data_IF_755670381123
#
_entry.id   IF_755670381123
#
_cell.length_a   1.000
_cell.length_b   1.000
_cell.length_c   1.000
_cell.angle_alpha   90.00
_cell.angle_beta   90.00
_cell.angle_gamma   90.00
#
_symmetry.space_group_name_H-M   'P 1'
#
loop_
_entity.id
_entity.type
_entity.pdbx_description
1 polymer ?
#
# COMPACT_ATOMS: atom_id res chain seq x y z
N UNK A 1 -20.48 1.48 21.21
CA UNK A 1 -19.73 2.34 20.45
C UNK A 1 -20.33 3.39 20.63
N UNK A 2 -20.08 4.40 21.88
CA UNK A 2 -20.46 6.14 21.59
C UNK A 2 -20.34 6.47 20.07
N UNK A 3 -21.25 7.30 19.88
CA UNK A 3 -21.25 7.77 18.20
C UNK A 3 -19.62 9.19 18.18
N UNK A 4 -19.22 9.07 19.50
CA UNK A 4 -17.89 9.84 19.01
C UNK A 4 -17.09 8.85 18.73
N UNK A 5 -16.73 7.60 19.19
CA UNK A 5 -15.83 6.91 19.07
C UNK A 5 -16.14 6.22 17.57
N UNK A 6 -17.59 6.02 16.99
CA UNK A 6 -17.71 5.55 15.70
C UNK A 6 -17.04 6.47 14.59
N UNK A 7 -17.35 8.05 15.07
CA UNK A 7 -16.79 8.76 14.05
C UNK A 7 -15.54 8.88 13.94
N UNK A 8 -14.84 8.55 15.09
CA UNK A 8 -13.22 8.93 14.81
C UNK A 8 -12.64 7.43 14.49
N UNK A 9 -13.66 6.54 14.81
CA UNK A 9 -12.73 5.09 13.70
C UNK A 9 -12.78 5.28 12.01
N UNK A 10 -14.25 5.72 11.89
CA UNK A 10 -14.03 6.21 10.39
C UNK A 10 -13.36 6.99 9.84
N UNK A 11 -13.05 8.10 10.69
CA UNK A 11 -11.95 8.75 9.83
C UNK A 11 -10.37 8.50 9.98
N UNK A 12 -10.14 7.38 10.84
CA UNK A 12 -9.29 6.67 11.08
C UNK A 12 -8.97 5.72 9.58
N UNK A 13 -9.90 5.24 9.56
CA UNK A 13 -9.71 4.04 8.62
C UNK A 13 -9.99 4.27 7.09
N UNK A 14 -10.48 5.94 6.78
CA UNK A 14 -10.55 6.80 5.72
C UNK A 14 -8.78 6.90 5.30
N UNK A 15 -8.42 7.73 6.63
CA UNK A 15 -6.65 7.87 6.36
C UNK A 15 -6.26 6.54 6.24
N UNK A 16 -6.18 5.35 6.84
CA UNK A 16 -5.62 3.99 6.26
C UNK A 16 -5.87 4.35 4.69
N UNK A 17 -7.31 4.29 4.47
CA UNK A 17 -7.65 3.76 2.53
C UNK A 17 -6.63 5.11 2.29
N UNK A 18 -6.89 6.15 2.79
CA UNK A 18 -6.24 7.38 1.73
C UNK A 18 -4.44 6.95 1.83
N UNK A 19 -4.07 6.43 2.64
CA UNK A 19 -2.36 6.41 2.56
C UNK A 19 -1.88 5.05 1.54
N UNK A 20 -3.17 3.71 1.85
CA UNK A 20 -2.68 2.77 1.30
C UNK A 20 -3.18 3.04 -0.43
N UNK A 21 -3.94 4.11 -1.26
CA UNK A 21 -3.80 4.32 -2.52
C UNK A 21 -3.00 5.51 -2.70
N UNK A 22 -2.59 5.83 -1.98
CA UNK A 22 -1.50 7.04 -2.31
C UNK A 22 0.22 5.86 -2.45
N UNK A 23 0.37 5.34 -1.68
CA UNK A 23 1.75 4.17 -1.84
C UNK A 23 1.04 3.36 -3.36
N UNK A 24 -0.12 2.90 -3.49
CA UNK A 24 -0.27 2.18 -4.86
C UNK A 24 -0.52 3.00 -5.61
N UNK A 25 -0.76 4.20 -5.81
CA UNK A 25 -0.26 5.50 -7.15
C UNK A 25 0.75 5.25 -6.88
N UNK A 26 1.89 5.50 -5.68
CA UNK A 26 3.25 6.12 -6.24
C UNK A 26 4.18 4.30 -6.30
N UNK A 27 3.60 3.51 -6.11
CA UNK A 27 4.34 2.31 -7.11
C UNK A 27 4.08 1.86 -8.66
N UNK A 28 2.22 2.25 -8.83
CA UNK A 28 2.02 1.88 -9.92
C UNK A 28 2.76 3.06 -10.71
N UNK A 29 1.84 4.24 -10.98
CA UNK A 29 2.39 5.38 -11.87
C UNK A 29 3.90 5.58 -11.47
N UNK A 30 4.42 5.99 -10.04
CA UNK A 30 6.10 6.27 -9.90
C UNK A 30 6.65 5.21 -10.40
N UNK A 31 6.83 4.30 -9.79
CA UNK A 31 7.83 3.49 -10.39
C UNK A 31 8.01 2.63 -11.59
N UNK A 32 6.52 2.09 -12.22
CA UNK A 32 6.25 2.26 -13.45
C UNK A 32 6.26 2.92 -14.55
N UNK A 33 6.22 4.26 -14.34
CA UNK A 33 6.09 5.02 -15.35
C UNK A 33 7.04 6.63 -14.91
N UNK A 34 6.82 6.55 -13.79
CA UNK A 34 7.80 8.09 -13.97
C UNK A 34 9.43 7.84 -13.80
N UNK A 35 9.71 6.75 -12.76
CA UNK A 35 11.28 6.32 -12.30
C UNK A 35 11.54 4.76 -13.47
N UNK A 36 10.73 5.26 -14.32
CA UNK A 36 11.18 3.22 -15.45
C UNK A 36 12.44 3.60 -16.25
N UNK A 37 12.81 5.04 -16.64
CA UNK A 37 14.20 5.22 -17.00
C UNK A 37 15.38 5.32 -15.89
N UNK A 38 15.13 5.57 -14.87
CA UNK A 38 16.45 5.29 -13.37
C UNK A 38 16.30 4.49 -13.46
N UNK A 39 15.15 3.07 -13.05
CA UNK A 39 15.22 1.77 -12.79
C UNK A 39 15.59 0.80 -13.76
N UNK A 40 15.41 1.22 -15.08
CA UNK A 40 15.45 0.70 -16.32
C UNK A 40 17.51 0.18 -16.24
N UNK A 41 18.23 1.63 -16.02
CA UNK A 41 19.32 1.82 -15.98
C UNK A 41 20.26 1.08 -14.64
N UNK A 42 19.37 0.47 -13.88
CA UNK A 42 19.49 -0.93 -13.07
C UNK A 42 19.56 -2.00 -13.44
N UNK A 43 20.78 -2.88 -13.74
CA UNK A 43 20.73 -3.92 -14.46
C UNK A 43 20.24 -5.30 -13.14
N UNK A 44 19.55 -5.55 -12.90
CA UNK A 44 19.01 -6.65 -11.65
C UNK A 44 18.79 -7.99 -12.65
N UNK A 45 19.83 -8.83 -12.49
CA UNK A 45 19.57 -10.35 -12.60
C UNK A 45 19.96 -10.56 -14.29
N UNK A 46 20.51 -9.74 -14.81
CA UNK A 46 20.80 -9.54 -16.54
C UNK A 46 19.35 -8.97 -17.03
N UNK A 47 18.43 -7.95 -16.87
CA UNK A 47 17.15 -7.64 -17.34
C UNK A 47 17.04 -6.14 -16.59
N UNK A 48 16.59 -5.78 -17.26
CA UNK A 48 16.15 -4.01 -16.55
C UNK A 48 15.37 -4.27 -15.50
N UNK A 49 15.51 -3.47 -14.28
CA UNK A 49 14.61 -3.79 -13.33
C UNK A 49 13.46 -2.93 -13.45
N UNK A 50 12.94 -2.43 -14.57
CA UNK A 50 11.96 -1.52 -14.68
C UNK A 50 10.54 -2.50 -15.20
N UNK A 51 11.54 -3.37 -16.12
CA UNK A 51 10.77 -4.56 -17.26
C UNK A 51 10.57 -5.33 -16.58
N UNK A 52 11.25 -5.98 -15.11
CA UNK A 52 11.01 -6.54 -13.95
C UNK A 52 9.69 -6.47 -13.23
N UNK A 53 9.98 -5.27 -12.90
CA UNK A 53 8.69 -4.18 -11.86
C UNK A 53 7.45 -4.46 -12.72
N UNK A 54 6.98 -4.56 -13.75
CA UNK A 54 6.24 -4.16 -14.82
C UNK A 54 4.86 -5.75 -15.09
N UNK A 55 6.34 -6.57 -15.06
CA UNK A 55 5.79 -7.97 -15.40
C UNK A 55 5.77 -9.09 -13.91
N UNK A 56 6.54 -8.86 -12.75
CA UNK A 56 6.27 -9.72 -11.96
C UNK A 56 6.42 -8.44 -10.30
N UNK A 57 6.89 -7.08 -10.66
CA UNK A 57 7.17 -6.59 -9.40
C UNK A 57 5.90 -6.57 -8.63
N UNK A 58 4.96 -5.68 -9.66
CA UNK A 58 3.42 -5.39 -9.37
C UNK A 58 2.58 -6.27 -8.62
N UNK A 59 3.14 -7.46 -8.69
CA UNK A 59 2.29 -8.53 -7.94
C UNK A 59 3.13 -8.83 -6.85
N UNK A 60 3.85 -8.80 -6.00
CA UNK A 60 4.48 -8.46 -4.80
C UNK A 60 4.23 -7.17 -4.24
N UNK A 61 4.54 -5.83 -4.57
CA UNK A 61 3.77 -4.97 -3.87
C UNK A 61 2.53 -4.84 -3.92
N UNK A 62 1.50 -5.64 -4.90
CA UNK A 62 0.45 -5.45 -4.41
C UNK A 62 -0.14 -6.53 -3.44
N UNK A 63 0.80 -7.83 -3.21
CA UNK A 63 0.43 -8.66 -1.74
C UNK A 63 0.98 -8.15 -0.61
N UNK A 64 1.71 -7.04 -0.72
CA UNK A 64 2.59 -6.32 0.75
C UNK A 64 2.04 -5.19 0.59
N UNK A 65 1.00 -4.48 -0.13
CA UNK A 65 -0.10 -3.70 0.34
C UNK A 65 -1.44 -4.66 1.20
N UNK A 66 -1.40 -5.39 0.81
CA UNK A 66 -2.98 -6.33 1.43
C UNK A 66 -2.16 -7.04 2.58
N UNK A 67 -1.19 -7.52 2.99
CA UNK A 67 -0.74 -7.89 4.06
C UNK A 67 -1.01 -6.34 5.33
N UNK A 68 -0.05 -5.41 4.80
CA UNK A 68 -0.02 -4.28 5.04
C UNK A 68 -1.45 -3.46 5.54
N UNK A 69 -1.95 -3.57 4.83
CA UNK A 69 -3.36 -3.03 5.15
C UNK A 69 -4.15 -3.95 6.06
N UNK A 70 -4.19 -5.30 6.15
CA UNK A 70 -4.29 -6.43 7.41
C UNK A 70 -3.55 -5.68 8.46
N UNK A 71 -2.58 -5.95 9.12
CA UNK A 71 -1.92 -5.62 10.02
C UNK A 71 -2.81 -4.31 10.31
N UNK A 72 -2.66 -2.94 9.43
CA UNK A 72 -2.81 -1.97 9.87
C UNK A 72 -4.68 -1.79 10.55
N UNK A 73 -5.49 -2.19 9.56
CA UNK A 73 -6.60 -2.80 10.17
C UNK A 73 -7.23 -3.31 11.37
N UNK A 74 -5.81 -4.67 11.88
CA UNK A 74 -6.00 -5.28 13.21
C UNK A 74 -5.62 -4.28 13.94
N UNK A 75 -4.53 -3.43 13.85
CA UNK A 75 -4.42 -2.25 14.70
C UNK A 75 -5.00 -1.28 15.06
N UNK A 76 -5.88 -1.09 14.24
CA UNK A 76 -7.20 -0.31 14.24
C UNK A 76 -8.33 -0.55 15.47
N UNK A 77 -8.58 -1.93 14.81
CA UNK A 77 -9.95 -2.94 15.54
C UNK A 77 -9.63 -2.81 17.12
N UNK A 78 -8.31 -3.29 17.09
CA UNK A 78 -7.56 -3.38 18.62
C UNK A 78 -7.59 -2.41 19.56
N UNK A 79 -7.07 -0.47 18.74
CA UNK A 79 -7.11 0.35 18.99
C UNK A 79 -8.46 1.15 19.63
N UNK A 80 -9.57 0.66 18.60
CA UNK A 80 -11.11 0.96 18.91
C UNK A 80 -11.65 -0.04 20.09
N UNK A 81 -10.94 -1.10 20.46
CA UNK A 81 -12.02 -2.43 21.06
C UNK A 81 -13.17 -2.68 20.36
N UNK A 82 -12.95 -2.66 19.14
CA UNK A 82 -14.43 -3.28 18.43
C UNK A 82 -14.29 -4.80 19.07
N UNK A 83 -14.07 -5.39 19.79
CA UNK A 83 -14.50 -6.14 20.78
C UNK A 83 -15.72 -6.17 21.53
N UNK A 84 -16.44 -6.66 21.52
CA UNK A 84 -17.34 -6.60 21.68
C UNK A 84 -17.05 -6.55 23.78
#
# INVERSE_FOLDING_TARGET
MSKENAEAYWKENLKIIFSYLAVWFVVSYGCGILFIEQLNAIPFFGFQLGFWFAQQGSIFVFCGLIVAYAVSMNKLDEKYDVHE
#
